data_IF_114410225824
#
_entry.id   IF_114410225824
#
_cell.length_a   1.000
_cell.length_b   1.000
_cell.length_c   1.000
_cell.angle_alpha   90.00
_cell.angle_beta   90.00
_cell.angle_gamma   90.00
#
_symmetry.space_group_name_H-M   'P 1'
#
loop_
_entity.id
_entity.type
_entity.pdbx_description
1 polymer ?
#
# COMPACT_ATOMS: atom_id res chain seq x y z
N UNK A 1 -19.47 -15.51 -2.73
CA UNK A 1 -19.54 -14.10 -3.20
C UNK A 1 -18.43 -12.96 -2.36
N UNK A 2 -18.53 -13.50 -1.21
CA UNK A 2 -17.77 -12.09 0.06
C UNK A 2 -15.96 -12.84 -0.21
N UNK A 3 -16.00 -13.53 -0.57
CA UNK A 3 -14.12 -13.75 -0.59
C UNK A 3 -13.77 -13.38 -1.97
N UNK A 4 -14.71 -13.06 -2.92
CA UNK A 4 -14.12 -12.54 -4.17
C UNK A 4 -14.24 -11.40 -4.10
N UNK A 5 -15.34 -10.29 -3.12
CA UNK A 5 -14.68 -9.08 -2.93
C UNK A 5 -13.86 -8.91 -2.13
N UNK A 6 -13.43 -9.34 -0.85
CA UNK A 6 -12.26 -9.20 -0.05
C UNK A 6 -11.03 -9.15 -0.68
N UNK A 7 -10.57 -10.30 -2.20
CA UNK A 7 -9.55 -10.20 -2.60
C UNK A 7 -9.64 -9.12 -3.74
N UNK A 8 -10.63 -8.64 -4.28
CA UNK A 8 -10.86 -7.82 -4.85
C UNK A 8 -10.12 -6.50 -4.27
N UNK A 9 -10.97 -6.27 -2.99
CA UNK A 9 -10.55 -4.92 -2.00
C UNK A 9 -8.74 -5.12 -1.47
N UNK A 10 -8.49 -6.61 -1.65
CA UNK A 10 -7.01 -6.48 -0.90
C UNK A 10 -6.11 -6.15 -2.13
N UNK A 11 -6.45 -6.72 -3.23
CA UNK A 11 -5.85 -6.13 -4.75
C UNK A 11 -5.73 -4.59 -5.39
N UNK A 12 -6.91 -4.25 -4.74
CA UNK A 12 -7.41 -2.27 -5.04
C UNK A 12 -6.40 -1.89 -4.03
N UNK A 13 -6.07 -2.51 -2.89
CA UNK A 13 -5.60 -1.44 -1.34
C UNK A 13 -3.65 -1.84 -2.26
N UNK A 14 -3.64 -2.90 -2.56
CA UNK A 14 -1.99 -3.02 -3.22
C UNK A 14 -1.87 -2.41 -4.63
N UNK A 15 -2.46 -2.38 -5.46
CA UNK A 15 -2.64 -1.24 -6.50
C UNK A 15 -2.53 0.49 -6.16
N UNK A 16 -3.23 0.38 -5.23
CA UNK A 16 -3.21 2.20 -4.37
C UNK A 16 -1.61 1.82 -3.73
N UNK A 17 -1.33 1.27 -3.04
CA UNK A 17 0.02 1.18 -2.31
C UNK A 17 1.32 1.40 -3.52
N UNK A 18 1.69 0.51 -4.60
CA UNK A 18 1.99 0.80 -5.75
C UNK A 18 2.00 2.01 -5.94
N UNK A 19 1.29 2.21 -6.41
CA UNK A 19 0.70 3.46 -7.49
C UNK A 19 1.64 4.55 -6.22
N UNK A 20 1.35 4.88 -5.22
CA UNK A 20 1.81 5.76 -4.09
C UNK A 20 3.41 5.93 -4.48
N UNK A 21 3.97 4.56 -3.96
CA UNK A 21 5.39 4.47 -3.85
C UNK A 21 5.47 4.60 -5.25
N UNK A 22 5.16 4.19 -6.35
CA UNK A 22 5.81 5.20 -7.28
C UNK A 22 5.98 6.92 -7.70
N UNK A 23 4.68 7.38 -7.51
CA UNK A 23 4.77 8.84 -7.47
C UNK A 23 5.56 9.22 -6.38
N UNK A 24 6.13 9.10 -5.26
CA UNK A 24 7.34 9.09 -4.27
C UNK A 24 8.53 9.14 -4.90
N UNK A 25 9.18 7.96 -5.71
CA UNK A 25 10.03 7.91 -6.72
C UNK A 25 10.23 8.63 -7.60
N UNK A 26 9.07 8.47 -8.75
CA UNK A 26 9.15 10.04 -9.88
C UNK A 26 9.05 11.36 -9.46
N UNK A 27 7.96 11.78 -8.14
CA UNK A 27 8.77 13.60 -7.74
C UNK A 27 10.09 13.27 -6.90
N UNK A 28 10.87 12.20 -6.72
CA UNK A 28 12.36 12.47 -6.18
C UNK A 28 12.93 12.16 -7.61
N UNK A 29 12.50 11.76 -8.40
CA UNK A 29 13.58 11.84 -9.77
C UNK A 29 13.12 12.97 -10.44
N UNK A 30 11.86 13.77 -10.64
CA UNK A 30 11.85 14.92 -11.10
C UNK A 30 12.42 16.07 -10.70
N UNK A 31 12.98 16.27 -9.16
CA UNK A 31 13.58 16.79 -8.63
C UNK A 31 15.12 16.61 -8.85
N UNK A 32 15.44 15.63 -9.16
CA UNK A 32 16.97 15.53 -9.50
C UNK A 32 17.79 14.65 -8.92
N UNK A 33 17.27 14.18 -7.61
CA UNK A 33 17.69 13.70 -6.61
C UNK A 33 18.38 12.58 -6.78
N UNK A 34 19.48 12.63 -6.69
CA UNK A 34 19.98 10.98 -6.83
C UNK A 34 19.20 9.78 -5.71
N UNK A 35 19.19 10.65 -4.57
CA UNK A 35 18.64 9.46 -3.58
C UNK A 35 17.18 9.56 -2.78
N UNK A 36 16.25 8.88 -2.30
CA UNK A 36 15.09 9.04 -1.87
C UNK A 36 15.45 10.13 -0.72
N UNK A 37 14.67 10.69 -0.09
CA UNK A 37 14.85 11.30 1.19
C UNK A 37 14.97 10.53 2.03
N UNK A 38 15.08 10.50 3.56
CA UNK A 38 14.79 10.01 4.71
C UNK A 38 12.99 9.60 5.03
N UNK A 39 12.63 11.18 4.61
CA UNK A 39 11.31 11.32 4.51
C UNK A 39 10.33 10.68 3.83
N UNK A 40 11.14 10.41 2.95
CA UNK A 40 10.17 9.69 1.43
C UNK A 40 10.12 8.21 1.95
N UNK A 41 11.46 7.55 2.62
CA UNK A 41 11.74 6.11 3.14
C UNK A 41 10.53 6.20 3.60
N UNK A 42 10.40 7.01 4.88
CA UNK A 42 9.60 6.93 6.49
C UNK A 42 8.26 6.84 5.81
N UNK A 43 8.03 7.76 4.99
CA UNK A 43 6.36 7.55 4.64
C UNK A 43 6.20 6.13 3.78
N UNK A 44 7.06 6.01 2.99
CA UNK A 44 6.92 4.08 2.45
C UNK A 44 6.30 3.70 3.11
N UNK A 45 7.53 3.48 4.02
CA UNK A 45 7.14 2.02 5.11
C UNK A 45 6.05 2.03 6.06
N UNK A 46 5.54 3.53 6.42
CA UNK A 46 4.30 4.07 6.69
C UNK A 46 3.28 3.02 6.17
N UNK A 47 2.50 3.81 4.72
CA UNK A 47 1.88 3.43 3.81
C UNK A 47 1.89 2.01 3.69
N UNK A 48 3.00 1.35 3.46
CA UNK A 48 2.98 -0.14 3.56
C UNK A 48 3.02 -0.77 5.04
N UNK A 49 3.07 -0.45 5.97
CA UNK A 49 2.59 -0.94 7.20
C UNK A 49 1.07 -1.29 7.43
N UNK A 50 0.42 0.23 6.68
CA UNK A 50 -1.04 0.68 7.00
C UNK A 50 -1.57 -0.41 5.79
N UNK A 51 -1.16 -0.80 4.45
CA UNK A 51 -2.01 -1.41 3.86
C UNK A 51 -1.79 -2.97 4.10
N UNK A 52 -0.79 -3.63 4.86
CA UNK A 52 -0.59 -4.74 5.01
C UNK A 52 -1.37 -5.31 6.52
N UNK A 53 -1.67 -4.26 7.31
CA UNK A 53 -2.81 -4.18 8.59
C UNK A 53 -4.41 -4.35 7.59
N UNK A 54 -4.64 -3.62 6.90
CA UNK A 54 -5.94 -3.43 5.93
C UNK A 54 -6.05 -4.84 5.17
N UNK A 55 -4.57 -5.75 4.76
CA UNK A 55 -5.04 -7.17 4.21
C UNK A 55 -5.01 -8.03 4.85
N UNK A 56 -4.55 -8.19 5.83
CA UNK A 56 -4.28 -9.05 7.19
C UNK A 56 -5.42 -9.00 8.30
N UNK A 57 -6.03 -7.97 8.13
CA UNK A 57 -7.12 -7.97 9.08
C UNK A 57 -8.34 -8.71 8.47
N UNK A 58 -8.37 -10.01 9.76
CA UNK A 58 -8.81 -10.95 9.73
C UNK A 58 -10.96 -11.27 9.32
N UNK A 59 -10.90 -11.42 8.15
CA UNK A 59 -12.69 -11.60 7.88
C UNK A 59 -13.16 -12.04 9.91
N UNK A 60 -14.37 -11.47 10.04
CA UNK A 60 -15.09 -12.18 10.76
C UNK A 60 -15.33 -13.37 10.33
N UNK A 61 -14.86 -14.64 11.15
CA UNK A 61 -15.03 -16.16 10.85
C UNK A 61 -16.79 -16.35 10.74
N UNK A 62 -17.03 -16.74 10.25
CA UNK A 62 -19.03 -17.17 9.84
C UNK A 62 -18.67 -18.46 11.25
N UNK A 63 -19.08 -18.12 12.32
CA UNK A 63 -19.63 -18.81 12.91
C UNK A 63 -21.38 -19.25 12.16
N UNK A 64 -21.32 -20.87 11.80
CA UNK A 64 -22.28 -21.62 11.72
C UNK A 64 -22.70 -22.10 12.65
#
# INVERSE_FOLDING_TARGET
>A
MQFDKKLDDDYLAMSELTQEIGTIVENSFNQGRDILLPSDVEHILKITSDVIHKIKSPLPELTV
#
